data_IF_952629832248
#
_entry.id   IF_952629832248
#
_cell.length_a   1.000
_cell.length_b   1.000
_cell.length_c   1.000
_cell.angle_alpha   90.00
_cell.angle_beta   90.00
_cell.angle_gamma   90.00
#
_symmetry.space_group_name_H-M   'P 1'
#
loop_
_entity.id
_entity.type
_entity.pdbx_description
1 polymer ?
#
# COMPACT_ATOMS: atom_id res chain seq x y z
N UNK A 1 -2.98 -14.25 -25.14
CA UNK A 1 -2.71 -12.75 -25.46
C UNK A 1 -3.39 -12.04 -23.57
N UNK A 2 -4.63 -12.60 -22.75
CA UNK A 2 -5.28 -12.55 -22.43
C UNK A 2 -4.71 -12.19 -20.96
N UNK A 3 -3.32 -13.35 -20.47
CA UNK A 3 -2.96 -13.27 -19.64
C UNK A 3 -1.87 -12.50 -19.24
N UNK A 4 -1.10 -11.99 -20.30
CA UNK A 4 0.10 -11.11 -20.29
C UNK A 4 -0.41 -9.78 -19.97
N UNK A 5 -1.59 -8.96 -20.99
CA UNK A 5 -2.34 -8.17 -20.08
C UNK A 5 -2.72 -7.74 -18.91
N UNK A 6 -3.15 -9.11 -18.32
CA UNK A 6 -3.97 -9.12 -17.10
C UNK A 6 -2.50 -9.22 -16.07
N UNK A 7 -0.91 -9.26 -16.29
CA UNK A 7 -0.14 -9.75 -15.47
C UNK A 7 0.33 -8.05 -15.48
N UNK A 8 0.29 -7.40 -16.31
CA UNK A 8 0.77 -5.73 -16.29
C UNK A 8 -0.45 -5.22 -15.44
N UNK A 9 -1.37 -5.67 -15.77
CA UNK A 9 -2.55 -4.43 -14.74
C UNK A 9 -2.18 -5.27 -13.29
N UNK A 10 -2.31 -6.33 -12.66
CA UNK A 10 -1.40 -7.04 -11.88
C UNK A 10 -0.40 -6.13 -10.78
N UNK A 11 0.62 -5.82 -11.71
CA UNK A 11 1.61 -5.63 -11.80
C UNK A 11 1.39 -3.95 -11.18
N UNK A 12 1.18 -3.09 -11.94
CA UNK A 12 0.68 -2.08 -12.02
C UNK A 12 -0.43 -1.60 -10.59
N UNK A 13 -1.39 -2.49 -10.32
CA UNK A 13 -2.23 -2.67 -8.82
C UNK A 13 -1.53 -2.77 -7.78
N UNK A 14 -0.59 -3.72 -7.98
CA UNK A 14 0.22 -3.85 -6.74
C UNK A 14 1.68 -2.83 -6.25
N UNK A 15 2.42 -2.44 -7.75
CA UNK A 15 3.53 -1.24 -7.47
C UNK A 15 2.80 0.30 -7.34
N UNK A 16 1.16 0.14 -7.15
CA UNK A 16 0.99 1.08 -6.75
C UNK A 16 0.69 1.48 -5.65
N UNK A 17 0.19 0.39 -5.17
CA UNK A 17 0.24 0.26 -3.26
C UNK A 17 1.34 0.70 -2.83
N UNK A 18 2.77 -0.56 -3.47
CA UNK A 18 4.14 -0.14 -2.80
C UNK A 18 4.55 1.41 -3.03
N UNK A 19 3.94 2.05 -3.97
CA UNK A 19 4.59 3.41 -4.41
C UNK A 19 3.93 4.25 -3.46
N UNK A 20 2.41 4.42 -2.75
CA UNK A 20 1.68 4.78 -2.03
C UNK A 20 2.58 5.15 -0.82
N UNK A 21 2.76 4.38 -0.47
CA UNK A 21 3.46 3.21 1.12
C UNK A 21 4.91 4.08 1.22
N UNK A 22 5.50 4.36 0.10
CA UNK A 22 6.42 4.90 0.04
C UNK A 22 6.57 6.11 0.26
N UNK A 23 5.75 6.80 -0.93
CA UNK A 23 5.63 8.22 -0.56
C UNK A 23 4.41 8.44 0.71
N UNK A 24 4.01 7.69 1.40
CA UNK A 24 3.80 8.19 2.76
C UNK A 24 4.71 8.40 3.92
N UNK A 25 5.67 7.34 3.42
CA UNK A 25 7.05 7.48 4.39
C UNK A 25 7.90 8.59 3.89
N UNK A 26 8.16 8.90 2.85
CA UNK A 26 9.32 9.87 2.64
C UNK A 26 8.31 11.41 2.86
N UNK A 27 6.98 11.42 2.70
CA UNK A 27 6.56 12.68 3.15
C UNK A 27 6.71 12.85 4.51
N UNK A 28 6.15 11.58 5.11
CA UNK A 28 6.14 12.09 7.32
C UNK A 28 7.69 12.34 6.90
N UNK A 29 8.77 11.69 6.65
CA UNK A 29 10.20 11.86 7.27
C UNK A 29 10.51 13.25 6.90
N UNK A 30 10.39 13.81 5.60
CA UNK A 30 10.91 15.08 4.86
C UNK A 30 10.26 16.58 5.95
N UNK A 31 8.69 16.17 6.53
CA UNK A 31 8.35 17.08 7.61
C UNK A 31 9.14 16.95 8.87
N UNK A 32 9.17 15.57 9.37
CA UNK A 32 9.75 15.54 10.77
C UNK A 32 11.30 15.68 10.82
N UNK A 33 11.74 15.05 10.09
CA UNK A 33 13.57 15.07 9.88
C UNK A 33 13.86 14.17 10.83
N UNK A 34 13.10 12.74 11.46
CA UNK A 34 13.37 11.73 12.29
C UNK A 34 12.95 10.60 11.49
N UNK A 35 13.45 9.34 11.40
CA UNK A 35 12.79 7.89 11.44
C UNK A 35 11.59 7.63 12.22
N UNK A 36 10.79 7.29 11.85
CA UNK A 36 9.58 6.80 12.22
C UNK A 36 9.09 5.41 12.13
N UNK A 37 9.49 4.81 13.30
CA UNK A 37 9.00 3.47 13.00
C UNK A 37 7.68 2.68 13.57
N UNK A 38 6.84 3.50 14.03
CA UNK A 38 5.73 3.75 14.01
C UNK A 38 4.82 3.39 12.86
N UNK A 39 5.66 4.48 11.68
CA UNK A 39 4.52 4.27 10.20
C UNK A 39 4.16 2.57 9.67
N UNK A 40 4.97 1.80 9.68
CA UNK A 40 4.86 0.25 9.78
C UNK A 40 3.04 -0.46 10.09
N UNK A 41 2.76 0.06 11.73
CA UNK A 41 1.53 0.11 12.18
C UNK A 41 0.49 0.54 11.39
N UNK A 42 0.45 1.97 11.05
CA UNK A 42 -0.40 2.73 10.48
C UNK A 42 -0.93 2.07 9.07
N UNK A 43 0.16 1.79 8.27
CA UNK A 43 -0.03 0.66 7.04
C UNK A 43 -0.83 -0.63 7.32
N UNK A 44 -0.54 -1.04 8.30
CA UNK A 44 -0.94 -2.16 8.76
C UNK A 44 -2.89 -1.89 9.22
N UNK A 45 -2.73 -0.95 9.74
CA UNK A 45 -4.44 -0.85 9.89
C UNK A 45 -5.39 -0.76 8.73
N UNK A 46 -4.47 0.17 7.83
CA UNK A 46 -5.08 0.02 6.69
C UNK A 46 -5.52 -1.37 5.95
N UNK A 47 -4.21 -2.01 5.93
CA UNK A 47 -4.33 -3.40 5.21
C UNK A 47 -5.73 -3.49 5.78
N UNK A 48 -5.35 -4.32 7.59
CA UNK A 48 -6.46 -4.91 8.02
C UNK A 48 -7.82 -4.93 7.72
N UNK A 49 -8.00 -3.04 7.72
CA UNK A 49 -9.47 -2.82 6.96
C UNK A 49 -10.20 -3.35 5.99
N UNK A 50 -9.10 -3.00 4.83
CA UNK A 50 -8.98 -3.52 3.62
C UNK A 50 -9.86 -5.27 3.35
N UNK A 51 -9.01 -5.38 4.61
CA UNK A 51 -8.83 -7.27 4.41
C UNK A 51 -10.51 -7.47 5.33
N UNK A 52 -10.77 -6.53 6.28
CA UNK A 52 -12.29 -7.19 7.04
C UNK A 52 -13.23 -6.64 6.15
N UNK A 53 -13.31 -5.77 5.58
CA UNK A 53 -14.44 -5.51 4.41
C UNK A 53 -14.50 -6.04 3.39
N UNK A 54 -13.14 -6.30 2.55
CA UNK A 54 -13.65 -7.59 1.31
C UNK A 54 -14.39 -8.85 2.03
N UNK A 55 -13.38 -9.48 2.99
CA UNK A 55 -13.99 -10.36 4.10
C UNK A 55 -15.63 -10.45 4.26
N UNK A 56 -16.07 -9.43 4.38
CA UNK A 56 -17.32 -9.03 4.90
C UNK A 56 -18.47 -9.06 3.66
N UNK A 57 -17.86 -8.46 2.72
CA UNK A 57 -18.48 -8.46 0.96
C UNK A 57 -19.06 -10.17 0.42
N UNK A 58 -17.32 -10.53 0.57
CA UNK A 58 -17.42 -12.18 0.18
C UNK A 58 -18.04 -12.86 1.15
#
# INVERSE_FOLDING_TARGET
MDIFFQQIINGLVQGSIYALVALGYTMVYGIMGLINFAHGEVVMIGTLVAITVTSSLI
#
